data_IF_162288109620
#
_entry.id   IF_162288109620
#
_cell.length_a   1.000
_cell.length_b   1.000
_cell.length_c   1.000
_cell.angle_alpha   90.00
_cell.angle_beta   90.00
_cell.angle_gamma   90.00
#
_symmetry.space_group_name_H-M   'P 1'
#
loop_
_entity.id
_entity.type
_entity.pdbx_description
1 polymer ?
#
# COMPACT_ATOMS: atom_id res chain seq x y z
N UNK A 1 21.65 13.67 13.35
CA UNK A 1 20.98 14.18 11.93
C UNK A 1 19.48 13.93 11.84
N UNK A 2 18.90 15.17 11.49
CA UNK A 2 17.58 15.49 11.39
C UNK A 2 17.02 14.65 9.91
N UNK A 3 16.20 14.15 9.83
CA UNK A 3 14.83 13.80 8.63
C UNK A 3 15.26 14.59 7.80
N UNK A 4 15.29 15.87 8.12
CA UNK A 4 15.42 16.87 6.70
C UNK A 4 16.41 16.91 5.86
N UNK A 5 17.36 16.71 7.23
CA UNK A 5 19.05 16.75 6.41
C UNK A 5 19.50 15.77 5.61
N UNK A 6 18.79 14.33 6.19
CA UNK A 6 18.77 13.20 5.30
C UNK A 6 18.28 13.16 4.17
N UNK A 7 17.24 13.46 4.34
CA UNK A 7 16.41 14.08 2.80
C UNK A 7 17.18 14.69 1.52
N UNK A 8 17.69 15.93 2.09
CA UNK A 8 19.04 16.48 1.37
C UNK A 8 19.92 16.05 0.79
N UNK A 9 20.73 15.03 1.59
CA UNK A 9 21.73 14.19 0.65
C UNK A 9 21.47 12.88 0.69
N UNK A 10 20.96 12.29 0.87
CA UNK A 10 20.67 10.56 0.25
C UNK A 10 18.99 10.83 -0.53
N UNK A 11 18.10 11.92 -0.73
CA UNK A 11 17.19 11.90 -1.53
C UNK A 11 16.03 11.88 -0.95
N UNK A 12 14.62 12.01 -1.56
CA UNK A 12 13.38 11.73 -0.97
C UNK A 12 12.45 10.87 -1.69
N UNK A 13 11.75 10.60 -1.05
CA UNK A 13 10.47 9.67 -2.11
C UNK A 13 8.53 9.97 -1.87
N UNK A 14 8.55 9.86 -3.18
CA UNK A 14 7.02 10.78 -2.98
C UNK A 14 6.17 9.28 -3.68
N UNK A 15 4.92 8.84 -3.73
CA UNK A 15 3.82 8.17 -4.03
C UNK A 15 2.78 8.72 -4.35
N UNK A 16 2.32 7.98 -5.83
CA UNK A 16 1.10 8.46 -6.37
C UNK A 16 0.09 7.28 -6.51
N UNK A 17 -0.97 7.10 -6.41
CA UNK A 17 -1.77 8.24 -6.14
C UNK A 17 -1.99 8.69 -5.10
N UNK A 18 -1.99 9.78 -4.03
CA UNK A 18 -1.98 9.82 -2.58
C UNK A 18 -3.20 9.81 -1.92
N UNK A 19 -4.64 9.42 -2.81
CA UNK A 19 -5.53 8.83 -2.09
C UNK A 19 -5.84 8.01 -1.64
N UNK A 20 -6.83 7.44 -1.04
CA UNK A 20 -6.90 6.07 -0.11
C UNK A 20 -6.84 5.19 -1.14
N UNK A 21 -6.48 3.75 -1.15
CA UNK A 21 -6.42 2.59 -2.01
C UNK A 21 -7.62 2.22 -1.70
N UNK A 22 -8.48 1.17 -2.62
CA UNK A 22 -9.71 0.19 -1.83
C UNK A 22 -9.37 -1.00 -1.43
N UNK A 23 -9.28 -1.35 -0.66
CA UNK A 23 -8.93 -3.10 -0.15
C UNK A 23 -8.92 -4.15 -1.10
N UNK A 24 -7.97 -5.15 -1.09
CA UNK A 24 -8.18 -6.24 -2.30
C UNK A 24 -8.18 -5.89 -4.00
N UNK A 25 -8.46 -4.77 -4.33
CA UNK A 25 -8.51 -4.03 -5.58
C UNK A 25 -7.08 -3.79 -5.87
N UNK A 26 -7.30 -4.16 -7.82
CA UNK A 26 -6.03 -3.54 -8.39
C UNK A 26 -5.20 -2.31 -8.21
N UNK A 27 -4.36 -1.77 -8.12
CA UNK A 27 -3.77 -0.74 -7.91
C UNK A 27 -2.59 -0.73 -9.48
N UNK A 28 -1.82 1.01 -9.74
CA UNK A 28 -0.67 1.09 -10.06
C UNK A 28 -0.28 2.24 -9.01
N UNK A 29 0.63 1.78 -8.41
CA UNK A 29 1.44 2.84 -7.69
C UNK A 29 2.97 3.27 -8.02
N UNK A 30 2.68 4.46 -8.49
CA UNK A 30 4.60 5.14 -8.87
C UNK A 30 4.76 5.66 -7.71
N UNK A 31 6.24 4.95 -7.01
CA UNK A 31 6.95 5.57 -6.67
C UNK A 31 8.44 6.38 -7.06
N UNK A 32 7.95 7.46 -6.85
CA UNK A 32 9.20 8.67 -7.42
C UNK A 32 10.40 8.73 -6.40
N UNK A 33 11.40 8.35 -6.53
CA UNK A 33 12.81 8.65 -5.69
C UNK A 33 13.60 9.70 -6.32
N UNK A 34 13.63 11.06 -5.87
CA UNK A 34 14.62 11.94 -6.34
C UNK A 34 16.25 11.80 -6.00
N UNK A 35 16.50 11.44 -6.16
CA UNK A 35 18.44 11.49 -5.86
C UNK A 35 19.01 12.92 -5.89
N UNK A 36 19.57 12.41 -3.91
CA UNK A 36 19.90 13.63 -3.00
C UNK A 36 21.62 13.87 -3.70
N UNK A 37 22.28 14.83 -2.90
CA UNK A 37 23.33 16.09 -3.46
C UNK A 37 24.52 14.54 -3.40
N UNK A 38 24.32 13.43 -2.47
CA UNK A 38 25.35 12.37 -2.62
C UNK A 38 25.49 11.76 -4.02
N UNK A 39 24.07 12.13 -5.16
CA UNK A 39 23.74 10.83 -6.04
C UNK A 39 23.86 9.57 -5.69
N UNK A 40 23.59 8.42 -6.94
CA UNK A 40 23.87 7.41 -6.39
C UNK A 40 24.96 6.67 -7.60
N UNK A 41 26.08 6.05 -7.31
CA UNK A 41 26.96 5.33 -7.89
C UNK A 41 26.72 3.97 -8.50
N UNK A 42 27.36 3.56 -9.63
CA UNK A 42 27.26 2.54 -10.20
C UNK A 42 27.55 1.55 -9.04
N UNK A 43 26.73 0.35 -8.88
CA UNK A 43 26.20 -0.80 -7.62
C UNK A 43 25.33 0.35 -7.06
N UNK A 44 25.38 1.50 -6.22
CA UNK A 44 24.37 2.15 -5.27
C UNK A 44 22.82 1.59 -5.97
N UNK A 45 22.33 1.43 -4.97
CA UNK A 45 20.72 1.27 -5.15
C UNK A 45 19.91 1.94 -4.00
N UNK A 46 18.19 1.87 -4.32
CA UNK A 46 17.41 2.09 -3.55
C UNK A 46 16.88 0.70 -2.85
N UNK A 47 16.26 0.58 -1.96
CA UNK A 47 15.07 -0.28 -1.18
C UNK A 47 13.51 -0.05 -0.98
N UNK A 48 12.61 -0.66 -1.22
CA UNK A 48 11.66 0.18 -1.46
C UNK A 48 10.91 -1.09 -0.61
N UNK A 49 10.74 -1.17 0.79
CA UNK A 49 10.32 -1.90 1.62
C UNK A 49 8.86 -2.36 2.27
N UNK A 50 8.05 -3.02 2.72
CA UNK A 50 6.98 -3.25 3.67
C UNK A 50 6.73 -4.01 4.30
N UNK A 51 5.75 -3.78 5.05
CA UNK A 51 5.11 -4.65 6.25
C UNK A 51 5.08 -6.20 5.74
N UNK A 52 5.59 -7.50 6.67
CA UNK A 52 5.73 -8.93 5.94
C UNK A 52 4.24 -9.24 6.31
N UNK A 53 3.54 -8.15 7.45
CA UNK A 53 1.49 -8.47 7.86
C UNK A 53 1.03 -7.89 6.57
N UNK A 54 0.86 -8.38 5.63
CA UNK A 54 0.32 -8.05 4.50
C UNK A 54 -0.23 -8.99 3.39
N UNK A 55 -0.57 -9.02 2.56
CA UNK A 55 -1.14 -10.21 1.41
C UNK A 55 -0.99 -9.52 0.21
N UNK A 56 -0.90 -8.59 0.25
CA UNK A 56 -0.15 -7.54 -1.03
C UNK A 56 0.32 -9.09 -2.05
N UNK A 57 -0.31 -8.68 -3.38
CA UNK A 57 0.61 -9.39 -4.39
C UNK A 57 1.86 -9.19 -4.88
N UNK A 58 3.15 -9.90 -4.79
CA UNK A 58 4.22 -9.58 -5.56
C UNK A 58 4.50 -8.93 -6.53
N UNK A 59 5.27 -8.05 -6.75
CA UNK A 59 5.77 -7.61 -8.18
C UNK A 59 6.40 -8.45 -8.60
N UNK A 60 6.53 -9.09 -9.80
CA UNK A 60 7.03 -9.33 -10.77
C UNK A 60 7.51 -8.57 -12.17
N UNK A 61 8.41 -9.09 -12.95
CA UNK A 61 9.46 -8.06 -14.05
C UNK A 61 9.03 -8.70 -15.41
N UNK A 62 8.60 -10.06 -15.43
CA UNK A 62 8.44 -10.89 -16.96
C UNK A 62 7.46 -10.90 -17.89
N UNK A 63 6.41 -10.60 -16.84
CA UNK A 63 4.97 -10.84 -17.74
C UNK A 63 4.52 -9.66 -17.89
N UNK A 64 4.42 -8.53 -18.80
CA UNK A 64 4.08 -7.43 -18.90
C UNK A 64 2.18 -7.08 -19.06
N UNK A 65 1.79 -8.22 -19.72
CA UNK A 65 0.30 -8.17 -19.39
C UNK A 65 -0.53 -9.25 -17.94
N UNK A 66 0.42 -9.89 -17.53
CA UNK A 66 -0.10 -10.27 -15.84
C UNK A 66 0.14 -9.23 -14.59
N UNK A 67 -0.93 -9.39 -13.59
CA UNK A 67 -0.86 -8.76 -12.30
C UNK A 67 0.31 -8.60 -12.00
N UNK A 68 0.88 -7.80 -10.78
CA UNK A 68 2.01 -7.61 -10.58
C UNK A 68 2.97 -7.35 -11.10
N UNK A 69 3.05 -7.04 -12.54
CA UNK A 69 3.92 -6.31 -13.40
C UNK A 69 4.65 -5.35 -13.02
N UNK A 70 6.06 -4.96 -12.95
CA UNK A 70 6.44 -4.13 -12.20
C UNK A 70 7.71 -3.41 -13.11
N UNK A 71 7.58 -2.30 -13.25
CA UNK A 71 8.98 -1.30 -14.14
C UNK A 71 9.87 -0.19 -13.24
N UNK A 72 10.61 -0.12 -13.92
CA UNK A 72 11.31 1.15 -12.93
C UNK A 72 11.74 1.69 -14.06
N UNK A 73 12.27 3.31 -14.52
CA UNK A 73 12.69 4.06 -14.98
C UNK A 73 13.49 5.16 -14.13
N UNK A 74 14.68 5.88 -15.14
CA UNK A 74 15.79 6.95 -14.33
C UNK A 74 15.28 7.88 -16.04
N UNK A 75 15.37 9.15 -14.91
CA UNK A 75 15.91 10.00 -16.19
C UNK A 75 17.56 10.60 -16.11
N UNK A 76 18.43 10.01 -15.56
CA UNK A 76 19.33 9.76 -15.73
C UNK A 76 20.00 9.08 -17.16
N UNK A 77 21.51 8.39 -16.83
CA UNK A 77 22.00 8.17 -18.12
C UNK A 77 22.15 6.39 -17.36
N UNK A 78 22.51 5.96 -16.15
CA UNK A 78 22.35 4.79 -15.36
C UNK A 78 21.44 3.79 -16.08
N UNK A 79 21.35 2.51 -15.68
CA UNK A 79 20.67 1.04 -16.17
C UNK A 79 20.00 0.90 -14.64
N UNK A 80 18.71 0.10 -14.53
CA UNK A 80 18.11 -0.27 -13.59
C UNK A 80 17.65 -1.68 -13.63
N UNK A 81 18.08 -2.51 -12.02
CA UNK A 81 17.99 -3.38 -12.23
C UNK A 81 16.55 -3.72 -10.99
N UNK A 82 15.82 -4.65 -11.24
CA UNK A 82 14.78 -4.85 -10.31
C UNK A 82 15.34 -6.17 -9.86
N UNK A 83 14.75 -6.32 -8.17
CA UNK A 83 14.49 -7.54 -7.58
C UNK A 83 13.83 -7.49 -6.39
N UNK A 84 13.02 -8.55 -6.51
CA UNK A 84 12.23 -8.40 -4.87
C UNK A 84 12.46 -10.02 -4.02
N UNK A 85 12.09 -9.74 -2.53
CA UNK A 85 12.42 -10.90 -2.10
C UNK A 85 11.59 -10.25 -0.74
N UNK A 86 10.77 -11.99 -0.23
CA UNK A 86 9.88 -11.66 1.02
C UNK A 86 10.39 -12.09 2.48
N UNK A 87 11.86 -11.97 2.31
CA UNK A 87 12.81 -12.02 3.89
C UNK A 87 14.06 -11.41 3.69
N UNK A 88 14.01 -10.16 2.89
CA UNK A 88 15.16 -9.28 2.03
C UNK A 88 15.54 -8.42 3.15
N UNK A 89 14.98 -7.94 4.21
CA UNK A 89 14.91 -6.97 4.66
C UNK A 89 15.28 -7.31 6.54
N UNK A 90 14.67 -5.82 7.43
CA UNK A 90 14.58 -6.50 8.83
C UNK A 90 13.16 -6.02 9.35
N UNK A 91 13.02 -7.02 10.11
CA UNK A 91 11.04 -7.03 10.74
C UNK A 91 11.11 -5.76 11.22
N UNK A 92 9.95 -5.05 11.11
CA UNK A 92 8.66 -6.02 10.15
C UNK A 92 8.50 -6.01 8.79
N UNK A 93 9.81 -4.94 8.24
CA UNK A 93 9.83 -4.49 6.60
C UNK A 93 10.53 -5.70 5.92
N UNK A 94 9.85 -7.44 5.86
CA UNK A 94 10.78 -8.14 4.83
C UNK A 94 10.60 -7.93 3.48
N UNK A 95 9.41 -8.02 2.92
CA UNK A 95 9.21 -7.98 1.74
C UNK A 95 9.86 -6.24 0.90
N UNK A 96 10.96 -6.67 0.14
CA UNK A 96 12.05 -5.23 -0.21
C UNK A 96 11.72 -5.60 -1.32
N UNK A 97 11.56 -4.16 -2.51
CA UNK A 97 12.02 -4.41 -3.44
C UNK A 97 13.23 -3.23 -3.87
N UNK A 98 14.02 -4.08 -4.05
CA UNK A 98 15.46 -3.29 -4.40
C UNK A 98 16.33 -2.75 -6.25
N UNK A 99 16.06 -1.96 -5.99
CA UNK A 99 16.37 -1.21 -7.79
C UNK A 99 17.97 -1.10 -7.40
N UNK A 100 18.54 -1.74 -8.04
CA UNK A 100 20.57 -1.55 -8.31
C UNK A 100 20.20 -0.30 -9.81
N UNK A 101 21.02 0.41 -9.73
CA UNK A 101 21.90 1.34 -10.28
C UNK A 101 23.27 0.71 -11.10
N UNK A 102 22.99 0.22 -12.34
CA UNK A 102 24.51 0.11 -12.69
C UNK A 102 24.87 0.73 -14.02
N UNK A 103 25.95 0.30 -14.80
CA UNK A 103 26.03 0.82 -16.12
C UNK A 103 26.13 2.23 -16.14
N UNK A 104 26.31 3.11 -15.11
CA UNK A 104 26.19 4.21 -15.32
C UNK A 104 25.83 4.87 -13.59
N UNK A 105 25.92 6.37 -13.40
CA UNK A 105 25.18 6.64 -12.34
C UNK A 105 24.48 7.58 -11.88
N UNK A 106 24.13 8.11 -10.87
CA UNK A 106 22.79 8.93 -10.83
C UNK A 106 23.12 10.63 -9.92
N UNK A 107 22.94 11.85 -10.54
CA UNK A 107 23.48 13.02 -10.12
C UNK A 107 22.10 13.15 -8.87
N UNK A 108 22.53 14.05 -8.31
CA UNK A 108 21.49 14.79 -7.50
C UNK A 108 20.49 15.51 -8.71
N UNK A 109 19.10 15.36 -8.05
CA UNK A 109 17.67 15.51 -8.90
C UNK A 109 17.28 14.98 -9.72
N UNK A 110 18.47 13.68 -10.53
CA UNK A 110 17.76 12.63 -11.31
C UNK A 110 17.02 12.15 -10.30
N UNK A 111 16.04 11.24 -11.28
CA UNK A 111 14.73 10.41 -10.30
C UNK A 111 14.89 8.59 -10.73
N UNK A 112 14.63 8.47 -9.88
CA UNK A 112 14.15 6.83 -9.97
C UNK A 112 12.19 6.65 -10.00
N UNK A 113 12.07 6.31 -11.05
CA UNK A 113 9.99 6.23 -11.31
C UNK A 113 9.87 4.83 -11.25
N UNK A 114 9.23 3.92 -10.05
CA UNK A 114 9.33 2.64 -10.27
C UNK A 114 7.64 2.28 -9.91
N UNK A 115 7.00 1.41 -11.33
CA UNK A 115 5.76 1.79 -11.18
C UNK A 115 5.45 0.16 -10.66
N UNK A 116 4.77 0.04 -9.44
CA UNK A 116 3.93 -0.93 -9.31
C UNK A 116 2.97 -0.99 -9.78
N UNK A 117 2.76 -2.64 -10.54
CA UNK A 117 1.60 -2.70 -11.16
C UNK A 117 1.69 -1.99 -12.29
N UNK A 118 2.05 -1.82 -13.61
CA UNK A 118 2.42 -0.95 -14.54
C UNK A 118 1.38 -1.63 -15.66
N UNK A 119 0.46 -0.77 -15.64
CA UNK A 119 -0.84 -0.99 -16.57
C UNK A 119 -0.44 -0.88 -17.84
N UNK A 120 0.43 -0.41 -18.59
CA UNK A 120 0.94 0.08 -19.47
C UNK A 120 1.08 -0.83 -21.03
N UNK A 121 0.71 -1.73 -20.79
CA UNK A 121 0.91 -2.82 -21.70
C UNK A 121 -0.16 -4.02 -21.62
N UNK A 122 -1.27 -3.13 -20.87
CA UNK A 122 -2.54 -3.99 -20.55
C UNK A 122 -3.02 -5.07 -19.50
N UNK A 123 -2.02 -4.75 -18.50
CA UNK A 123 -1.99 -5.59 -17.63
C UNK A 123 -3.24 -5.19 -16.74
N UNK A 124 -3.78 -5.77 -15.33
CA UNK A 124 -4.73 -5.16 -14.50
C UNK A 124 -4.31 -4.40 -13.30
N UNK A 125 -2.95 -4.52 -13.25
CA UNK A 125 -2.36 -3.61 -12.17
C UNK A 125 -1.89 -4.71 -11.31
N UNK A 126 -1.48 -4.03 -9.57
CA UNK A 126 -0.92 -4.72 -8.50
C UNK A 126 -1.81 -5.14 -7.67
N UNK A 127 -2.37 -6.44 -6.99
CA UNK A 127 -3.59 -6.40 -5.96
C UNK A 127 -3.25 -5.73 -4.46
N UNK A 128 -3.79 -4.62 -3.94
CA UNK A 128 -3.28 -4.23 -2.65
C UNK A 128 -4.08 -5.14 -1.44
N UNK A 129 -3.21 -5.19 -0.35
CA UNK A 129 -3.83 -6.44 0.67
C UNK A 129 -5.39 -6.51 0.82
N UNK A 130 -5.98 -6.78 1.56
CA UNK A 130 -6.78 -7.27 1.81
C UNK A 130 -7.80 -6.55 2.88
N UNK A 131 -7.06 -5.65 3.77
CA UNK A 131 -7.63 -5.36 4.94
C UNK A 131 -7.20 -4.09 5.20
N UNK A 132 -8.23 -3.03 5.49
CA UNK A 132 -7.98 -1.41 5.38
C UNK A 132 -6.61 -1.00 6.96
N UNK A 133 -5.80 0.19 6.25
CA UNK A 133 -4.95 0.33 7.14
C UNK A 133 -4.47 1.88 6.83
N UNK A 134 -4.86 2.36 8.19
CA UNK A 134 -4.51 4.12 8.05
C UNK A 134 -3.24 4.62 7.58
N UNK A 135 -2.44 3.97 7.68
CA UNK A 135 -0.80 4.31 7.27
C UNK A 135 -0.43 3.15 6.80
N UNK A 136 -0.22 2.82 5.09
CA UNK A 136 0.30 1.80 4.61
C UNK A 136 1.39 2.56 4.09
N UNK A 137 2.65 2.59 4.65
CA UNK A 137 3.98 3.02 4.45
C UNK A 137 4.51 1.89 3.50
N UNK A 138 5.09 2.69 2.24
CA UNK A 138 6.29 1.94 2.01
C UNK A 138 7.62 2.73 2.14
N UNK A 139 8.49 2.20 3.14
CA UNK A 139 9.77 2.55 3.56
C UNK A 139 10.71 2.37 2.61
N UNK A 140 11.27 3.80 2.71
CA UNK A 140 12.69 3.85 1.24
C UNK A 140 13.66 4.30 1.51
N UNK A 141 14.98 3.38 1.57
CA UNK A 141 16.12 3.50 1.86
C UNK A 141 17.37 3.65 0.71
N UNK A 142 18.05 4.49 0.91
CA UNK A 142 19.12 4.73 0.09
C UNK A 142 20.64 4.31 -0.03
N UNK A 143 21.33 3.80 -0.43
CA UNK A 143 22.96 3.24 -0.76
C UNK A 143 22.97 3.70 -1.59
N UNK A 144 23.35 4.81 -1.66
CA UNK A 144 24.31 5.77 -2.79
C UNK A 144 25.79 5.15 -2.85
N UNK A 145 26.39 4.11 -2.16
CA UNK A 145 27.43 4.10 -2.10
C UNK A 145 28.00 2.53 -2.95
N UNK A 146 27.01 1.67 -2.59
CA UNK A 146 26.86 0.33 -3.02
C UNK A 146 27.48 -0.30 -2.17
N UNK A 147 27.74 0.38 -0.64
CA UNK A 147 27.77 -0.33 0.47
C UNK A 147 27.01 -1.44 0.93
N UNK A 148 25.88 -1.94 0.72
CA UNK A 148 24.88 -2.42 1.45
C UNK A 148 24.18 -1.70 2.63
N UNK A 149 24.95 -0.59 2.93
CA UNK A 149 24.63 0.02 3.87
C UNK A 149 23.70 1.24 3.85
N UNK A 150 22.13 0.72 3.95
CA UNK A 150 21.15 1.61 3.66
C UNK A 150 20.59 2.94 4.57
N UNK A 151 20.66 3.87 4.14
CA UNK A 151 20.12 4.69 4.70
C UNK A 151 18.65 5.21 4.67
N UNK A 152 17.54 5.20 6.00
CA UNK A 152 16.33 5.51 5.48
C UNK A 152 15.98 7.28 5.15
N UNK A 153 15.19 6.72 4.13
CA UNK A 153 14.68 8.82 4.33
C UNK A 153 13.01 9.05 4.37
N UNK A 154 12.54 9.90 3.92
CA UNK A 154 11.55 10.43 4.35
C UNK A 154 10.75 8.89 3.39
N UNK A 155 9.69 8.32 4.01
CA UNK A 155 8.91 7.28 3.50
C UNK A 155 7.71 7.86 3.20
N UNK A 156 7.02 7.44 1.74
CA UNK A 156 5.83 7.91 1.41
C UNK A 156 4.74 6.51 2.16
N UNK A 157 3.77 7.58 2.66
CA UNK A 157 2.61 6.47 2.94
C UNK A 157 1.23 6.27 1.95
N UNK A 158 -0.07 5.67 2.03
CA UNK A 158 -1.19 5.62 1.65
C UNK A 158 -2.07 5.06 2.68
N UNK A 159 -3.41 5.41 2.57
CA UNK A 159 -4.24 4.72 3.48
C UNK A 159 -4.89 3.71 2.34
N UNK A 160 -5.42 2.80 3.15
CA UNK A 160 -5.84 1.54 3.11
C UNK A 160 -7.25 1.39 3.49
N UNK A 161 -8.79 1.71 2.65
CA UNK A 161 -10.23 1.87 2.72
C UNK A 161 -10.99 0.51 2.17
N UNK A 162 -11.70 0.08 2.95
CA UNK A 162 -13.13 -0.96 2.95
C UNK A 162 -13.51 -0.22 1.55
N UNK A 163 -13.73 -1.41 0.72
CA UNK A 163 -14.56 -1.00 -0.45
C UNK A 163 -15.97 -1.32 -0.58
N UNK A 164 -16.34 -0.80 -1.81
CA UNK A 164 -18.32 -1.27 -1.71
C UNK A 164 -18.45 -2.12 -0.55
N UNK A 165 -19.82 -1.80 -0.10
CA UNK A 165 -20.58 -3.23 0.60
C UNK A 165 -21.31 -3.81 -0.30
N UNK A 166 -20.76 -5.22 0.59
CA UNK A 166 -21.65 -6.17 0.05
C UNK A 166 -22.17 -7.25 0.81
N UNK A 167 -21.57 -7.30 2.39
CA UNK A 167 -23.03 -7.31 3.05
C UNK A 167 -23.02 -6.69 4.37
N UNK A 168 -24.14 -7.12 4.98
CA UNK A 168 -25.18 -6.03 6.37
C UNK A 168 -25.03 -7.03 6.97
N UNK A 169 -23.45 -6.92 8.02
CA UNK A 169 -23.82 -8.00 9.33
C UNK A 169 -24.35 -6.93 10.72
N UNK A 170 -25.26 -7.56 11.42
CA UNK A 170 -26.06 -7.52 12.78
C UNK A 170 -25.07 -8.10 13.71
N UNK A 171 -24.40 -7.03 14.67
CA UNK A 171 -23.95 -7.62 15.71
C UNK A 171 -24.74 -7.68 17.16
N UNK A 172 -25.09 -8.42 17.84
CA UNK A 172 -25.86 -8.42 19.05
C UNK A 172 -24.98 -9.04 20.06
N UNK A 173 -25.32 -8.40 21.74
CA UNK A 173 -24.97 -9.29 22.86
C UNK A 173 -25.37 -10.78 22.44
N UNK A 174 -24.83 -11.83 23.01
CA UNK A 174 -24.74 -13.38 23.14
C UNK A 174 -26.01 -13.76 24.42
N UNK A 175 -26.13 -12.65 25.24
CA UNK A 175 -26.72 -12.99 26.74
C UNK A 175 -27.23 -11.59 26.69
N UNK A 176 -28.77 -11.47 26.92
CA UNK A 176 -29.55 -10.61 27.36
C UNK A 176 -30.69 -10.40 28.03
N UNK A 177 -30.96 -9.72 29.16
CA UNK A 177 -32.12 -9.74 30.01
C UNK A 177 -33.63 -10.27 29.63
N UNK A 178 -34.42 -11.12 29.78
CA UNK A 178 -35.48 -11.04 28.71
C UNK A 178 -35.82 -9.74 29.25
N UNK A 179 -36.98 -9.32 27.79
CA UNK A 179 -37.86 -8.35 28.18
C UNK A 179 -36.98 -6.83 28.24
N UNK A 180 -35.70 -6.86 28.35
CA UNK A 180 -34.53 -5.38 28.64
C UNK A 180 -34.84 -5.06 27.10
N UNK A 181 -34.55 -4.29 26.58
CA UNK A 181 -33.77 -3.39 25.53
C UNK A 181 -32.50 -3.68 25.64
N UNK A 182 -31.64 -3.98 24.05
CA UNK A 182 -30.52 -4.35 24.14
C UNK A 182 -29.97 -3.66 22.69
N UNK A 183 -28.62 -2.98 22.94
CA UNK A 183 -27.88 -2.30 21.45
C UNK A 183 -27.69 -3.20 20.65
N UNK A 184 -27.75 -3.46 19.48
CA UNK A 184 -27.37 -3.72 18.23
C UNK A 184 -26.42 -3.03 17.52
N UNK A 185 -25.46 -3.33 16.69
CA UNK A 185 -24.39 -2.97 15.81
C UNK A 185 -24.62 -2.96 14.43
N UNK A 186 -25.26 -2.36 13.40
CA UNK A 186 -25.47 -2.70 11.90
C UNK A 186 -23.59 -2.42 11.69
N UNK A 187 -23.48 -3.61 10.68
CA UNK A 187 -22.00 -3.04 9.44
C UNK A 187 -22.47 -3.59 8.11
N UNK A 188 -21.96 -2.29 7.55
CA UNK A 188 -21.65 -2.49 6.46
C UNK A 188 -20.34 -3.17 5.72
N UNK A 189 -20.04 -4.06 5.67
CA UNK A 189 -18.49 -4.48 5.02
C UNK A 189 -18.52 -4.77 3.79
N UNK A 190 -17.40 -4.69 3.01
CA UNK A 190 -16.88 -5.32 1.99
C UNK A 190 -16.87 -6.49 1.65
N UNK A 191 -16.46 -7.49 0.43
CA UNK A 191 -16.18 -8.42 0.23
C UNK A 191 -14.98 -9.19 0.92
N UNK A 192 -14.47 -8.15 1.46
CA UNK A 192 -13.02 -9.04 2.34
C UNK A 192 -13.47 -8.83 3.80
N UNK A 193 -14.51 -7.93 4.34
CA UNK A 193 -14.59 -8.06 5.66
C UNK A 193 -15.08 -6.51 6.46
N UNK A 194 -13.73 -6.02 5.39
CA UNK A 194 -13.79 -4.33 5.86
C UNK A 194 -14.74 -3.61 5.99
N UNK A 195 -15.24 -2.88 6.71
CA UNK A 195 -15.82 -1.49 7.22
C UNK A 195 -15.92 -1.14 6.26
N UNK A 196 -17.10 -0.80 5.03
CA UNK A 196 -17.49 -0.05 3.69
C UNK A 196 -17.40 1.53 4.24
N UNK A 197 -16.56 2.49 4.16
CA UNK A 197 -16.62 3.86 4.35
C UNK A 197 -17.96 4.36 3.70
N UNK A 198 -17.94 3.89 2.73
CA UNK A 198 -18.71 4.42 0.82
C UNK A 198 -20.25 4.11 1.24
N UNK A 199 -20.85 3.45 2.20
CA UNK A 199 -22.40 2.86 2.30
C UNK A 199 -23.60 3.53 2.87
N UNK A 200 -23.93 4.19 2.01
CA UNK A 200 -25.05 5.22 2.19
C UNK A 200 -26.20 4.99 2.20
N UNK A 201 -26.73 3.67 2.60
CA UNK A 201 -28.12 2.83 1.91
C UNK A 201 -28.77 3.30 3.38
N UNK A 202 -30.11 2.82 2.94
CA UNK A 202 -30.80 2.91 4.42
C UNK A 202 -31.14 1.42 4.86
N UNK A 203 -30.81 0.84 5.98
CA UNK A 203 -30.78 0.13 7.21
C UNK A 203 -32.60 -0.21 7.29
N UNK A 204 -33.20 -1.47 6.67
CA UNK A 204 -34.07 -1.49 7.38
C UNK A 204 -34.35 -2.96 7.56
N UNK A 205 -35.52 -2.94 9.17
CA UNK A 205 -35.32 -3.93 9.89
C UNK A 205 -36.68 -4.40 9.22
N UNK A 206 -36.60 -6.16 9.61
CA UNK A 206 -37.90 -7.04 9.57
C UNK A 206 -37.74 -7.99 10.69
N UNK A 207 -39.34 -8.29 11.21
CA UNK A 207 -38.95 -9.24 11.84
C UNK A 207 -40.12 -10.03 11.68
N UNK A 208 -39.95 -11.58 11.99
CA UNK A 208 -41.10 -12.74 11.22
C UNK A 208 -42.05 -12.70 12.54
N UNK A 209 -41.56 -12.66 13.66
CA UNK A 209 -42.55 -12.34 14.99
C UNK A 209 -42.79 -11.37 15.63
N UNK A 210 -43.61 -11.02 16.19
CA UNK A 210 -44.08 -9.62 16.49
C UNK A 210 -43.26 -9.11 18.10
N UNK A 211 -41.67 -8.49 17.72
CA UNK A 211 -41.57 -7.69 18.99
C UNK A 211 -42.16 -6.22 18.99
N UNK A 212 -42.42 -6.00 20.60
CA UNK A 212 -42.83 -4.48 20.69
C UNK A 212 -41.87 -3.05 20.23
N UNK A 213 -40.61 -3.48 19.96
CA UNK A 213 -39.58 -2.34 20.24
C UNK A 213 -38.46 -2.64 19.32
N UNK A 214 -38.97 -3.33 17.70
CA UNK A 214 -37.65 -2.74 16.50
C UNK A 214 -37.62 -1.71 16.05
N UNK A 215 -36.85 -1.17 15.59
CA UNK A 215 -36.50 0.06 14.83
C UNK A 215 -36.94 0.08 14.08
N UNK A 216 -37.75 0.59 13.15
CA UNK A 216 -38.32 0.89 12.05
C UNK A 216 -37.23 0.70 10.75
N UNK A 217 -36.19 1.60 10.73
CA UNK A 217 -35.00 2.15 9.81
C UNK A 217 -33.85 2.92 10.63
N UNK A 218 -32.75 2.69 9.95
CA UNK A 218 -31.37 3.52 10.29
C UNK A 218 -30.83 4.02 9.19
N UNK A 219 -30.66 5.64 8.97
CA UNK A 219 -30.09 6.09 8.06
C UNK A 219 -28.34 6.38 8.33
#
# INVERSE_FOLDING_TARGET
MTVMQHSELYGRAEIEPKGPLIAGTMHTLRITFTVGRYGIDDKGSILIAWKYICDDEHPQFSDPEGSGYTTAYTTGEAKLKLSFGTLSFYRPWFKALRVDVYDGSLKEGDKIIVTLGDRSRGGPGLRIQTFQESERIFKVLADPFGTRRYVEVESPKVTIIGGPADELQVVAPSIVTPREPFAVTVRALDSWGNPSPSYRGEITFTQTEQFDSLPSSYV
#
